data_IF_045413808269
#
_entry.id   IF_045413808269
#
_cell.length_a   1.000
_cell.length_b   1.000
_cell.length_c   1.000
_cell.angle_alpha   90.00
_cell.angle_beta   90.00
_cell.angle_gamma   90.00
#
_symmetry.space_group_name_H-M   'P 1'
#
loop_
_entity.id
_entity.type
_entity.pdbx_description
1 polymer ?
#
# COMPACT_ATOMS: atom_id res chain seq x y z
N UNK A 1 19.05 -49.14 24.66
CA UNK A 1 18.45 -48.99 23.42
C UNK A 1 17.43 -48.32 23.55
N UNK A 2 16.90 -46.91 22.89
CA UNK A 2 15.87 -46.13 22.73
C UNK A 2 14.55 -47.01 23.05
N UNK A 3 13.67 -46.68 23.81
CA UNK A 3 11.97 -46.80 23.61
C UNK A 3 11.54 -46.71 22.27
N UNK A 4 10.82 -47.72 22.39
CA UNK A 4 9.72 -47.86 21.19
C UNK A 4 8.71 -46.51 21.28
N UNK A 5 8.54 -46.08 22.39
CA UNK A 5 7.75 -44.71 23.08
C UNK A 5 8.21 -43.76 22.73
N UNK A 6 9.08 -43.76 22.75
CA UNK A 6 10.26 -42.47 22.74
C UNK A 6 10.79 -42.07 20.94
N UNK A 7 10.85 -43.03 20.09
CA UNK A 7 11.08 -43.43 19.00
C UNK A 7 9.38 -42.90 18.24
N UNK A 8 8.59 -43.53 18.58
CA UNK A 8 7.22 -43.50 18.30
C UNK A 8 7.07 -41.36 18.26
N UNK A 9 7.42 -40.78 19.71
CA UNK A 9 7.14 -39.47 19.68
C UNK A 9 7.98 -38.81 18.95
N UNK A 10 9.12 -38.98 18.87
CA UNK A 10 10.02 -38.42 17.99
C UNK A 10 9.55 -38.02 16.44
N UNK A 11 9.46 -39.56 16.14
CA UNK A 11 8.47 -39.57 15.08
C UNK A 11 7.20 -38.60 15.01
N UNK A 12 6.57 -38.68 15.51
CA UNK A 12 5.01 -37.76 15.69
C UNK A 12 5.77 -36.63 15.40
N UNK A 13 5.97 -35.64 16.59
CA UNK A 13 6.99 -34.38 16.64
C UNK A 13 7.72 -34.40 15.14
N UNK A 14 8.25 -34.80 14.60
CA UNK A 14 8.75 -34.36 13.23
C UNK A 14 8.20 -34.17 12.36
N UNK A 15 7.43 -35.31 12.43
CA UNK A 15 5.96 -35.20 11.58
C UNK A 15 5.00 -34.02 11.66
N UNK A 16 4.97 -33.52 12.72
CA UNK A 16 3.90 -32.60 12.72
C UNK A 16 4.27 -31.30 12.48
N UNK A 17 5.92 -31.21 12.75
CA UNK A 17 7.02 -29.88 12.37
C UNK A 17 6.48 -29.73 10.56
N UNK A 18 7.34 -31.11 9.79
CA UNK A 18 6.92 -30.99 8.67
C UNK A 18 5.79 -30.78 7.78
N UNK A 19 4.56 -31.13 8.28
CA UNK A 19 3.51 -30.87 8.28
C UNK A 19 2.87 -29.64 8.18
N UNK A 20 3.72 -28.74 9.40
CA UNK A 20 2.81 -27.53 9.92
C UNK A 20 3.90 -26.22 8.58
N UNK A 21 5.38 -26.83 8.47
CA UNK A 21 6.24 -26.25 7.44
C UNK A 21 5.81 -26.09 5.92
N UNK A 22 5.02 -27.05 5.81
CA UNK A 22 4.77 -27.53 4.14
C UNK A 22 3.38 -26.81 4.05
N UNK A 23 2.38 -26.60 5.48
CA UNK A 23 0.86 -26.02 5.28
C UNK A 23 1.49 -24.59 5.07
N UNK A 24 2.70 -24.14 5.73
CA UNK A 24 2.97 -22.27 5.68
C UNK A 24 3.07 -22.09 4.74
N UNK A 25 3.92 -23.26 3.87
CA UNK A 25 4.62 -23.22 2.32
C UNK A 25 3.23 -22.75 1.56
N UNK A 26 2.51 -24.08 1.88
CA UNK A 26 1.39 -23.97 0.93
C UNK A 26 0.80 -22.72 1.02
N UNK A 27 0.44 -21.93 2.64
CA UNK A 27 -0.67 -20.72 3.04
C UNK A 27 0.11 -19.60 1.85
N UNK A 28 1.77 -19.54 1.81
CA UNK A 28 2.55 -18.41 1.19
C UNK A 28 2.18 -18.79 -0.11
N UNK A 29 2.42 -19.78 -0.78
CA UNK A 29 2.03 -19.77 -2.37
C UNK A 29 0.86 -19.61 -2.75
N UNK A 30 -0.36 -20.02 -1.79
CA UNK A 30 -1.85 -19.58 -2.13
C UNK A 30 -2.01 -18.17 -2.18
N UNK A 31 -1.35 -17.52 -1.15
CA UNK A 31 -1.33 -15.99 -0.80
C UNK A 31 -0.61 -15.21 -2.43
N UNK A 32 0.30 -16.15 -2.64
CA UNK A 32 1.20 -15.16 -4.02
C UNK A 32 0.21 -15.24 -5.28
N UNK A 33 -0.45 -16.80 -5.10
CA UNK A 33 -1.54 -17.02 -6.60
C UNK A 33 -2.38 -16.53 -6.31
N UNK A 34 -2.81 -15.89 -5.25
CA UNK A 34 -4.55 -15.42 -4.89
C UNK A 34 -4.09 -13.73 -4.94
N UNK A 35 -2.73 -12.69 -4.74
CA UNK A 35 -2.24 -11.78 -5.15
C UNK A 35 -3.37 -11.15 -6.12
N UNK A 36 -4.02 -10.22 -5.22
CA UNK A 36 -5.38 -9.29 -6.23
C UNK A 36 -4.40 -8.67 -7.45
N UNK A 37 -4.38 -8.57 -8.86
CA UNK A 37 -4.20 -7.87 -9.79
C UNK A 37 -4.09 -6.23 -9.29
N UNK A 38 -3.05 -5.98 -9.46
CA UNK A 38 -2.82 -4.48 -8.66
C UNK A 38 -3.45 -3.42 -9.59
N UNK A 39 -3.96 -1.95 -9.38
CA UNK A 39 -4.96 -1.09 -10.33
C UNK A 39 -3.78 0.09 -10.64
N UNK A 40 -3.50 0.67 -11.45
CA UNK A 40 -3.15 1.86 -12.21
C UNK A 40 -3.28 2.86 -11.54
N UNK A 41 -2.16 3.87 -11.20
CA UNK A 41 -2.61 5.69 -10.99
C UNK A 41 -3.79 5.86 -11.79
N UNK A 42 -3.85 5.69 -12.91
CA UNK A 42 -4.93 6.08 -13.78
C UNK A 42 -6.48 5.23 -13.38
N UNK A 43 -6.09 4.34 -13.58
CA UNK A 43 -7.44 3.49 -12.88
C UNK A 43 -7.93 4.08 -11.99
N UNK A 44 -7.00 4.12 -10.73
CA UNK A 44 -7.23 4.68 -9.35
C UNK A 44 -7.68 5.72 -8.94
N UNK A 45 -7.23 7.20 -10.15
CA UNK A 45 -7.75 8.17 -10.30
C UNK A 45 -9.22 8.50 -10.86
N UNK A 46 -9.63 7.85 -11.71
CA UNK A 46 -10.63 7.38 -12.32
C UNK A 46 -11.48 7.07 -11.23
N UNK A 47 -11.13 6.03 -10.99
CA UNK A 47 -12.31 5.54 -9.64
C UNK A 47 -12.64 6.60 -8.39
N UNK A 48 -11.54 7.95 -7.53
CA UNK A 48 -11.66 9.08 -7.01
C UNK A 48 -12.34 9.76 -7.73
N UNK A 49 -12.42 10.02 -9.59
CA UNK A 49 -13.32 10.78 -10.26
C UNK A 49 -14.86 10.31 -9.74
N UNK A 50 -14.87 9.06 -10.42
CA UNK A 50 -16.56 8.46 -9.98
C UNK A 50 -16.87 8.99 -8.64
N UNK A 51 -16.55 8.67 -7.98
CA UNK A 51 -17.06 8.77 -6.40
C UNK A 51 -16.98 9.76 -5.83
N UNK A 52 -16.12 11.29 -6.40
CA UNK A 52 -15.98 11.70 -5.89
C UNK A 52 -16.05 13.28 -7.03
N UNK A 53 -17.01 13.22 -8.24
CA UNK A 53 -16.53 14.02 -8.89
C UNK A 53 -15.92 15.45 -8.86
N UNK A 54 -14.90 15.88 -9.79
CA UNK A 54 -14.96 17.49 -9.38
C UNK A 54 -15.79 18.57 -9.64
N UNK A 55 -16.01 19.36 -8.78
CA UNK A 55 -16.68 20.55 -9.19
C UNK A 55 -16.19 22.05 -9.04
N UNK A 56 -16.73 22.89 -9.66
CA UNK A 56 -16.21 24.32 -10.14
C UNK A 56 -16.82 25.03 -8.74
N UNK A 57 -15.77 25.52 -7.96
CA UNK A 57 -16.14 26.38 -6.67
C UNK A 57 -16.94 27.17 -7.46
N UNK A 58 -18.07 27.54 -6.55
CA UNK A 58 -19.10 28.91 -7.11
C UNK A 58 -19.10 29.95 -5.81
N UNK A 59 -19.13 30.83 -5.67
CA UNK A 59 -19.63 31.77 -5.08
C UNK A 59 -20.09 31.92 -4.27
N UNK A 60 -21.58 31.04 -4.15
CA UNK A 60 -23.02 30.19 -3.33
C UNK A 60 -22.23 28.45 -2.91
N UNK A 61 -20.86 28.01 -2.93
CA UNK A 61 -20.88 26.81 -2.09
C UNK A 61 -20.00 27.37 -1.31
N UNK A 62 -20.75 28.06 0.24
CA UNK A 62 -19.76 28.37 0.94
C UNK A 62 -19.60 27.20 1.63
N UNK A 63 -19.26 26.39 1.91
CA UNK A 63 -18.86 25.62 3.10
C UNK A 63 -18.18 25.71 4.34
N UNK A 64 -18.45 25.19 5.58
CA UNK A 64 -18.00 25.54 6.96
C UNK A 64 -16.81 26.09 6.66
N UNK A 65 -15.75 25.73 6.02
CA UNK A 65 -14.43 26.14 5.26
C UNK A 65 -14.67 26.61 4.47
N UNK A 66 -13.84 27.73 4.39
CA UNK A 66 -14.02 28.94 3.13
C UNK A 66 -12.25 28.33 2.62
N UNK A 67 -11.26 27.53 3.50
CA UNK A 67 -9.89 26.95 3.01
C UNK A 67 -9.86 25.60 2.76
N UNK A 68 -9.11 25.36 1.80
CA UNK A 68 -8.23 24.35 1.36
C UNK A 68 -7.48 23.58 2.71
N UNK A 69 -8.02 22.91 3.36
CA UNK A 69 -7.17 22.15 4.94
C UNK A 69 -5.93 21.66 4.14
N UNK A 70 -5.75 21.23 2.96
CA UNK A 70 -4.54 20.67 2.72
C UNK A 70 -3.21 21.79 2.37
N UNK A 71 -3.60 22.60 1.56
CA UNK A 71 -2.71 23.91 1.03
C UNK A 71 -3.06 24.93 2.02
N UNK A 72 -4.03 25.27 3.00
CA UNK A 72 -4.41 26.03 3.57
C UNK A 72 -4.85 28.02 2.75
N UNK A 73 -5.05 27.20 1.45
CA UNK A 73 -5.45 28.55 0.57
C UNK A 73 -6.69 28.55 0.52
N UNK A 74 -7.42 29.50 0.18
CA UNK A 74 -9.22 30.17 0.18
C UNK A 74 -9.23 29.28 -1.21
N UNK A 75 -10.81 29.15 -1.25
CA UNK A 75 -11.51 28.85 -2.48
C UNK A 75 -11.52 29.72 -3.29
N UNK A 76 -11.40 30.12 -4.87
CA UNK A 76 -11.52 31.10 -5.66
C UNK A 76 -12.69 30.52 -6.79
N UNK A 77 -13.41 31.24 -7.18
CA UNK A 77 -14.22 30.97 -7.77
C UNK A 77 -14.09 30.68 -9.35
N UNK A 78 -14.36 29.48 -9.50
CA UNK A 78 -14.18 28.98 -10.87
C UNK A 78 -13.02 27.91 -10.66
N UNK A 79 -12.43 27.76 -9.51
CA UNK A 79 -11.79 26.78 -9.01
C UNK A 79 -12.11 25.17 -8.69
N UNK A 80 -11.23 24.27 -9.20
CA UNK A 80 -11.20 22.70 -9.07
C UNK A 80 -11.62 22.35 -7.88
N UNK A 81 -12.65 21.79 -7.01
CA UNK A 81 -12.51 21.31 -5.84
C UNK A 81 -13.62 19.85 -6.04
N UNK A 82 -13.21 19.01 -4.90
CA UNK A 82 -14.22 17.93 -4.58
C UNK A 82 -14.45 17.94 -2.94
N UNK A 83 -16.13 17.81 -2.97
CA UNK A 83 -16.94 17.86 -1.60
C UNK A 83 -17.02 16.08 -1.45
N UNK A 84 -16.23 15.61 -0.47
CA UNK A 84 -16.52 13.98 0.08
C UNK A 84 -17.94 13.91 1.11
N UNK A 85 -18.40 12.73 0.87
CA UNK A 85 -19.33 12.53 1.68
C UNK A 85 -19.93 12.87 3.03
N UNK A 86 -18.54 13.29 3.68
CA UNK A 86 -18.01 14.03 4.90
C UNK A 86 -18.64 15.54 5.09
N UNK A 87 -18.78 15.71 3.78
CA UNK A 87 -18.71 17.49 3.92
C UNK A 87 -17.76 18.43 4.00
N UNK A 88 -16.78 17.32 4.04
CA UNK A 88 -15.44 18.97 3.70
C UNK A 88 -15.12 18.73 2.34
N UNK A 89 -14.66 19.84 2.09
CA UNK A 89 -14.08 20.50 0.73
C UNK A 89 -12.86 20.26 0.37
N UNK A 90 -12.19 19.92 -0.38
CA UNK A 90 -10.47 20.25 -1.12
C UNK A 90 -10.45 21.11 -1.99
N UNK A 91 -9.23 21.27 -2.62
CA UNK A 91 -8.80 21.32 -4.17
C UNK A 91 -8.51 19.89 -4.62
N UNK A 92 -9.10 19.73 -5.96
CA UNK A 92 -8.96 18.48 -6.65
C UNK A 92 -7.22 18.13 -6.58
N UNK A 93 -6.58 18.84 -6.90
CA UNK A 93 -5.44 18.66 -7.00
C UNK A 93 -4.92 18.19 -5.45
N UNK A 94 -5.08 18.74 -4.04
CA UNK A 94 -4.46 18.88 -3.25
C UNK A 94 -5.16 17.19 -2.71
N UNK A 95 -6.12 16.92 -2.64
CA UNK A 95 -7.22 15.61 -2.25
C UNK A 95 -6.45 14.46 -3.60
N UNK A 96 -6.82 14.41 -4.21
CA UNK A 96 -5.79 13.42 -5.21
C UNK A 96 -4.10 13.28 -4.87
N UNK A 97 -3.55 14.38 -4.44
CA UNK A 97 -2.02 13.85 -4.14
C UNK A 97 -2.36 13.05 -2.77
N UNK A 98 -3.05 13.73 -1.84
CA UNK A 98 -3.37 13.33 -0.37
C UNK A 98 -3.54 11.83 -0.13
N UNK A 99 -4.87 11.31 -1.46
CA UNK A 99 -5.55 9.75 -1.44
C UNK A 99 -4.56 8.94 -2.03
N UNK A 100 -3.18 9.56 -3.11
CA UNK A 100 -2.08 8.56 -3.58
C UNK A 100 -1.04 8.41 -2.67
N UNK A 101 -0.32 9.79 -1.68
CA UNK A 101 0.60 9.78 -0.96
C UNK A 101 0.52 9.11 0.65
N UNK A 102 -0.30 9.29 1.43
CA UNK A 102 -0.70 9.21 2.52
C UNK A 102 -1.81 8.50 2.98
N UNK A 103 -3.25 8.54 2.63
CA UNK A 103 -4.03 7.90 2.88
C UNK A 103 -5.19 7.83 2.46
N UNK A 104 -5.97 7.28 1.73
CA UNK A 104 -7.37 7.31 1.56
C UNK A 104 -8.64 7.79 2.25
N UNK A 105 -8.14 8.83 3.24
CA UNK A 105 -9.40 8.86 3.95
C UNK A 105 -9.23 10.64 4.17
N UNK A 106 -10.69 11.34 5.02
CA UNK A 106 -10.68 12.57 4.90
C UNK A 106 -9.44 13.13 5.51
N UNK A 107 -8.50 14.68 5.03
CA UNK A 107 -7.51 15.06 6.16
C UNK A 107 -7.88 15.51 7.34
N UNK A 108 -9.54 15.85 7.61
CA UNK A 108 -10.20 16.22 8.72
C UNK A 108 -10.70 15.86 9.49
N UNK A 109 -11.49 14.76 9.16
CA UNK A 109 -12.42 14.06 9.74
C UNK A 109 -11.88 12.23 9.90
N UNK A 110 -10.74 12.23 9.05
CA UNK A 110 -10.31 10.70 9.04
C UNK A 110 -11.31 9.29 8.07
N UNK A 111 -12.64 10.16 8.13
CA UNK A 111 -13.66 8.87 7.34
C UNK A 111 -12.94 8.49 5.88
N UNK A 112 -13.55 7.14 5.61
CA UNK A 112 -12.89 6.39 4.44
C UNK A 112 -13.65 7.56 3.19
N UNK A 113 -12.32 7.60 2.41
CA UNK A 113 -13.18 8.20 0.87
C UNK A 113 -13.30 7.16 0.05
N UNK A 114 -12.55 6.39 0.25
CA UNK A 114 -12.48 5.10 -1.16
C UNK A 114 -12.64 3.59 0.01
N UNK A 115 -13.10 2.54 -0.90
CA UNK A 115 -12.97 1.58 -0.29
C UNK A 115 -11.91 0.58 0.15
N UNK A 116 -11.78 -0.32 0.66
CA UNK A 116 -10.82 -1.07 1.50
C UNK A 116 -9.82 -1.51 -0.02
N UNK A 117 -10.69 -2.35 -0.69
CA UNK A 117 -10.24 -3.18 -1.53
C UNK A 117 -9.77 -2.43 -2.88
N UNK A 118 -10.31 -1.11 -3.19
CA UNK A 118 -9.39 -0.40 -4.29
C UNK A 118 -8.12 0.24 -3.61
N UNK A 119 -8.29 0.31 -2.22
CA UNK A 119 -7.11 1.05 -1.63
C UNK A 119 -5.93 -0.20 -1.84
N UNK A 120 -6.52 -1.21 -1.40
CA UNK A 120 -5.36 -2.45 -1.13
C UNK A 120 -4.61 -2.66 -2.26
N UNK A 121 -5.61 -2.85 -3.98
CA UNK A 121 -5.22 -3.08 -4.96
C UNK A 121 -4.43 -1.80 -5.60
N UNK A 122 -4.41 -0.68 -4.82
CA UNK A 122 -3.61 0.54 -5.32
C UNK A 122 -2.08 0.46 -4.49
N UNK A 123 -2.10 0.42 -3.14
CA UNK A 123 -1.32 -0.15 -2.56
C UNK A 123 -0.38 -0.91 -3.11
N UNK A 124 -0.51 -2.34 -3.25
CA UNK A 124 0.23 -3.73 -4.18
C UNK A 124 0.74 -3.38 -5.05
N UNK A 125 0.61 -1.89 -5.81
CA UNK A 125 1.51 -1.19 -7.40
C UNK A 125 2.18 0.11 -6.44
N UNK A 126 2.20 0.53 -5.39
CA UNK A 126 3.07 1.50 -4.55
C UNK A 126 4.26 0.57 -3.83
N UNK A 127 3.94 -0.34 -3.21
CA UNK A 127 4.45 -1.27 -2.37
C UNK A 127 5.55 -2.14 -3.55
N UNK A 128 4.72 -2.08 -5.00
CA UNK A 128 5.95 -2.62 -6.24
C UNK A 128 6.92 -1.28 -6.76
N UNK A 129 6.74 -0.42 -6.24
CA UNK A 129 7.29 1.06 -7.39
C UNK A 129 8.27 1.12 -6.08
N UNK A 130 8.47 1.07 -4.72
CA UNK A 130 9.05 1.52 -3.88
C UNK A 130 10.33 0.43 -3.76
N UNK A 131 10.14 -0.79 -4.27
CA UNK A 131 11.46 -1.87 -5.16
C UNK A 131 11.93 -1.48 -5.82
N UNK A 132 12.32 0.00 -6.59
CA UNK A 132 13.61 0.06 -7.40
C UNK A 132 14.45 -0.40 -6.88
N UNK A 133 15.03 -1.26 -7.67
CA UNK A 133 15.90 -2.48 -7.43
C UNK A 133 17.38 -1.19 -6.92
N UNK A 134 17.51 -0.68 -5.76
CA UNK A 134 18.84 -0.62 -5.72
C UNK A 134 19.83 -2.31 -5.13
N UNK A 135 20.32 -2.51 -5.97
CA UNK A 135 21.06 -3.90 -5.95
C UNK A 135 22.14 -4.04 -4.73
N UNK A 136 22.60 -2.36 -4.04
CA UNK A 136 22.91 -2.55 -2.85
C UNK A 136 22.83 -3.50 -1.76
N UNK A 137 21.34 -4.18 -1.67
CA UNK A 137 21.30 -4.71 -0.53
C UNK A 137 20.34 -6.19 -0.69
N UNK A 138 20.50 -5.94 -1.94
CA UNK A 138 20.83 -7.85 -2.55
C UNK A 138 22.27 -8.22 -2.42
N UNK A 139 23.12 -7.11 -3.09
CA UNK A 139 24.74 -7.10 -3.33
C UNK A 139 25.09 -7.94 -2.01
N UNK A 140 24.82 -6.29 -0.75
CA UNK A 140 25.35 -6.55 0.78
C UNK A 140 24.93 -8.28 1.22
N UNK A 141 23.94 -8.49 0.74
CA UNK A 141 23.44 -10.22 1.21
C UNK A 141 24.51 -10.71 0.22
N UNK A 142 24.27 -11.11 -0.85
CA UNK A 142 25.23 -12.18 -1.45
C UNK A 142 26.60 -12.08 -1.29
N UNK A 143 26.79 -10.77 -0.69
CA UNK A 143 28.69 -10.45 -0.63
C UNK A 143 28.67 -11.20 1.07
N UNK A 144 28.02 -10.79 1.99
CA UNK A 144 27.91 -11.58 3.36
C UNK A 144 27.78 -12.73 3.14
N UNK A 145 27.20 -13.49 2.32
CA UNK A 145 27.26 -15.14 2.27
C UNK A 145 28.40 -15.88 1.15
N UNK A 146 29.04 -14.97 0.40
CA UNK A 146 30.16 -15.30 -0.53
C UNK A 146 31.06 -14.92 0.58
N UNK A 147 31.43 -15.57 1.68
CA UNK A 147 32.91 -15.03 2.30
C UNK A 147 33.99 -14.80 1.67
N UNK A 148 34.70 -13.35 1.85
CA UNK A 148 35.99 -13.05 1.65
C UNK A 148 36.90 -14.02 0.16
N UNK A 149 37.14 -13.49 -0.87
CA UNK A 149 38.37 -13.14 -1.21
C UNK A 149 38.62 -12.24 -2.11
N UNK A 150 39.16 -11.23 -2.09
CA UNK A 150 40.00 -10.22 -3.11
C UNK A 150 39.64 -9.65 -4.57
N UNK A 151 39.29 -8.49 -4.40
CA UNK A 151 39.75 -7.49 -5.42
C UNK A 151 39.84 -6.08 -5.58
N UNK A 152 40.48 -5.10 -3.93
CA UNK A 152 41.09 -4.36 -5.52
C UNK A 152 41.09 -3.72 -6.52
N UNK A 153 40.65 -2.91 -6.75
CA UNK A 153 41.56 -1.74 -7.91
C UNK A 153 39.89 -1.18 -8.42
N UNK A 154 40.06 0.34 -9.08
CA UNK A 154 39.45 1.39 -9.73
C UNK A 154 38.45 2.01 -8.69
N UNK A 155 38.59 3.58 -8.15
CA UNK A 155 39.43 4.43 -8.80
C UNK A 155 38.69 4.70 -10.26
#
# INVERSE_FOLDING_TARGET
>A
MKSVREVLYQLYAKTIVLLTYMLIELILVIRHLIRPNPISTTQFLNFIEEKNPTIRCTTKLKTEHVDCRVCLAEFQEGEKVRNLNCRHTFHKECLDQWLQQYCATCPLCRNKVLPDDVVAKYNLLHDQVEYDGNDEQLIFLLSALRGGSTLHRYL
#
